data_IF_564307771893
#
_entry.id   IF_564307771893
#
_cell.length_a   1.000
_cell.length_b   1.000
_cell.length_c   1.000
_cell.angle_alpha   90.00
_cell.angle_beta   90.00
_cell.angle_gamma   90.00
#
_symmetry.space_group_name_H-M   'P 1'
#
loop_
_entity.id
_entity.type
_entity.pdbx_description
1 polymer ?
#
# COMPACT_ATOMS: atom_id res chain seq x y z
N UNK A 1 4.72 -0.17 5.91
CA UNK A 1 3.64 0.09 6.41
C UNK A 1 2.10 -0.71 5.72
N UNK A 2 1.67 0.01 4.53
CA UNK A 2 0.53 -0.48 4.10
C UNK A 2 0.63 -1.99 3.81
N UNK A 3 1.51 -2.61 2.75
CA UNK A 3 1.10 -4.10 2.46
C UNK A 3 0.99 -5.06 3.59
N UNK A 4 1.82 -4.87 5.14
CA UNK A 4 1.22 -6.01 5.93
C UNK A 4 -0.37 -5.89 6.20
N UNK A 5 -0.58 -4.82 6.01
CA UNK A 5 -2.16 -4.96 6.54
C UNK A 5 -2.92 -5.88 5.35
N UNK A 6 -2.90 -6.10 4.07
CA UNK A 6 -3.33 -6.95 3.34
C UNK A 6 -2.87 -8.08 3.95
N UNK A 7 -1.67 -8.51 4.10
CA UNK A 7 -1.12 -10.00 4.12
C UNK A 7 -1.83 -10.62 5.74
N UNK A 8 -1.82 -9.49 6.54
CA UNK A 8 -2.53 -10.29 8.07
C UNK A 8 -3.24 -8.95 8.65
N UNK A 9 -4.10 -8.96 8.11
CA UNK A 9 -4.92 -7.63 8.76
C UNK A 9 -5.25 -7.57 10.25
N UNK A 10 -5.34 -8.90 10.75
CA UNK A 10 -5.55 -9.32 12.53
C UNK A 10 -4.65 -8.63 12.89
N UNK A 11 -3.67 -8.22 12.79
CA UNK A 11 -2.41 -7.82 13.59
C UNK A 11 -2.87 -6.22 13.40
N UNK A 12 -3.62 -5.60 12.87
CA UNK A 12 -4.36 -4.19 13.02
C UNK A 12 -5.37 -4.08 13.07
N UNK A 13 -6.25 -5.08 13.42
CA UNK A 13 -7.73 -4.85 14.39
C UNK A 13 -8.20 -5.13 13.70
N UNK A 14 -8.19 -5.43 12.22
CA UNK A 14 -8.85 -5.58 10.84
C UNK A 14 -9.64 -7.92 11.09
N UNK A 15 -10.61 -7.68 11.28
CA UNK A 15 -10.93 -9.25 10.93
C UNK A 15 -12.29 -9.78 10.32
N UNK A 16 -11.24 -10.51 9.58
CA UNK A 16 -12.19 -10.51 7.88
C UNK A 16 -13.13 -11.75 8.44
N UNK A 17 -12.99 -12.30 9.24
CA UNK A 17 -13.64 -13.63 10.00
C UNK A 17 -15.04 -12.94 10.54
N UNK A 18 -15.28 -11.76 10.76
CA UNK A 18 -16.61 -11.24 10.74
C UNK A 18 -17.16 -10.62 9.95
N UNK A 19 -16.69 -10.64 8.35
CA UNK A 19 -17.35 -9.87 6.95
C UNK A 19 -18.90 -11.17 6.96
N UNK A 20 -18.24 -12.28 6.93
CA UNK A 20 -19.28 -13.05 6.27
C UNK A 20 -19.29 -14.28 7.29
N UNK A 21 -20.32 -14.96 7.55
CA UNK A 21 -20.71 -16.58 8.09
C UNK A 21 -20.22 -17.43 7.02
N UNK A 22 -19.71 -17.67 6.44
CA UNK A 22 -19.19 -19.19 5.47
C UNK A 22 -17.79 -18.42 5.43
N UNK A 23 -16.22 -19.81 5.96
CA UNK A 23 -15.31 -19.63 5.88
C UNK A 23 -14.67 -19.83 4.43
N UNK A 24 -15.50 -20.20 3.66
CA UNK A 24 -15.29 -20.17 2.13
C UNK A 24 -14.88 -19.18 1.63
N UNK A 25 -16.11 -18.06 1.76
CA UNK A 25 -16.29 -16.88 1.10
C UNK A 25 -14.81 -16.06 1.80
N UNK A 26 -14.88 -16.30 3.76
CA UNK A 26 -13.53 -15.87 4.41
C UNK A 26 -12.67 -15.98 3.48
N UNK A 27 -11.83 -17.05 3.19
CA UNK A 27 -10.77 -17.79 2.63
C UNK A 27 -10.26 -16.82 1.18
N UNK A 28 -11.32 -16.74 0.15
CA UNK A 28 -11.29 -16.32 -0.88
C UNK A 28 -10.88 -14.94 -0.75
N UNK A 29 -11.82 -13.98 0.09
CA UNK A 29 -11.63 -12.71 0.39
C UNK A 29 -10.10 -12.78 0.77
N UNK A 30 -9.59 -13.43 1.70
CA UNK A 30 -7.96 -13.48 2.03
C UNK A 30 -6.75 -13.72 0.95
N UNK A 31 -7.40 -14.58 -0.07
CA UNK A 31 -6.57 -14.90 -0.93
C UNK A 31 -6.99 -14.10 -2.26
N UNK A 32 -7.69 -13.39 -2.49
CA UNK A 32 -7.64 -11.94 -2.75
C UNK A 32 -7.27 -11.15 -2.02
N UNK A 33 -6.79 -10.24 -1.13
CA UNK A 33 -6.37 -9.52 -0.44
C UNK A 33 -4.92 -10.18 -0.93
N UNK A 34 -4.45 -11.33 -1.03
CA UNK A 34 -2.94 -11.26 -1.14
C UNK A 34 -2.49 -10.95 -2.73
N UNK A 35 -3.27 -11.12 -3.26
CA UNK A 35 -3.34 -10.59 -4.71
C UNK A 35 -3.31 -9.12 -5.12
N UNK A 36 -4.36 -8.77 -4.58
CA UNK A 36 -4.37 -7.10 -4.07
C UNK A 36 -2.81 -6.20 -3.77
N UNK A 37 -2.46 -7.04 -2.95
CA UNK A 37 -1.33 -6.85 -2.31
C UNK A 37 0.24 -6.96 -3.22
N UNK A 38 0.30 -8.13 -4.23
CA UNK A 38 1.27 -8.35 -4.84
C UNK A 38 1.00 -7.21 -6.17
N UNK A 39 -0.39 -6.53 -6.29
CA UNK A 39 -0.43 -5.51 -7.41
C UNK A 39 0.13 -4.36 -6.99
N UNK A 40 -0.48 -3.80 -5.63
CA UNK A 40 0.05 -2.88 -5.07
C UNK A 40 1.33 -2.41 -4.92
N UNK A 41 2.41 -3.38 -4.59
CA UNK A 41 3.60 -3.82 -4.47
C UNK A 41 4.22 -3.33 -5.71
N UNK A 42 3.99 -3.71 -7.07
CA UNK A 42 4.32 -3.64 -7.88
C UNK A 42 4.19 -2.17 -8.48
N UNK A 43 2.46 -1.33 -8.27
CA UNK A 43 2.27 -0.32 -8.62
C UNK A 43 3.50 0.89 -7.77
N UNK A 44 3.31 0.18 -6.31
CA UNK A 44 4.42 1.56 -5.99
C UNK A 44 6.07 0.88 -5.83
N UNK A 45 6.52 0.17 -6.28
CA UNK A 45 7.80 0.04 -7.01
C UNK A 45 7.69 0.23 -8.31
N UNK A 46 6.74 0.79 -9.32
CA UNK A 46 6.55 1.36 -10.13
C UNK A 46 7.37 0.18 -11.48
N UNK A 47 6.86 -0.90 -11.37
CA UNK A 47 7.74 -2.33 -12.22
C UNK A 47 6.69 -2.95 -12.40
N UNK A 48 6.56 -3.55 -13.77
CA UNK A 48 5.99 -4.46 -14.13
C UNK A 48 6.37 -6.06 -13.60
N UNK A 49 4.87 -6.52 -13.61
CA UNK A 49 5.67 -8.24 -13.09
C UNK A 49 6.11 -9.33 -14.50
N UNK A 50 6.94 -9.50 -13.87
CA UNK A 50 8.11 -10.66 -14.16
C UNK A 50 7.70 -12.47 -14.68
N UNK A 51 8.83 -13.07 -14.80
CA UNK A 51 8.64 -14.44 -14.83
C UNK A 51 8.20 -15.32 -13.65
N UNK A 52 8.28 -14.33 -12.22
CA UNK A 52 7.89 -15.30 -11.38
C UNK A 52 6.63 -15.13 -10.86
N UNK A 53 5.69 -14.35 -11.75
CA UNK A 53 4.34 -14.24 -10.86
C UNK A 53 3.59 -13.97 -12.61
N UNK A 54 3.80 -14.38 -13.51
CA UNK A 54 3.61 -14.52 -15.22
C UNK A 54 2.13 -14.61 -15.49
N UNK A 55 1.29 -15.13 -14.65
CA UNK A 55 -0.51 -15.30 -14.69
C UNK A 55 -0.66 -13.66 -13.75
N UNK A 56 -0.15 -12.83 -13.15
CA UNK A 56 -0.11 -11.40 -13.00
C UNK A 56 0.38 -10.63 -14.27
N UNK A 57 1.06 -10.92 -15.00
CA UNK A 57 1.39 -9.79 -16.42
C UNK A 57 0.60 -9.43 -17.03
N UNK A 58 -1.00 -10.08 -17.40
CA UNK A 58 -1.71 -9.11 -17.42
C UNK A 58 -2.45 -7.77 -17.20
N UNK A 59 -2.04 -7.75 -16.08
CA UNK A 59 -1.97 -6.31 -15.32
C UNK A 59 -0.94 -5.64 -15.51
N UNK A 60 -0.11 -5.83 -16.28
CA UNK A 60 1.22 -4.62 -16.33
C UNK A 60 0.98 -3.57 -17.39
N UNK A 61 -0.47 -3.46 -18.12
CA UNK A 61 -0.45 -1.93 -18.32
C UNK A 61 -1.19 -1.54 -17.48
N UNK A 62 -1.91 -1.90 -16.42
CA UNK A 62 -2.61 -1.01 -15.14
C UNK A 62 -1.07 -0.47 -14.71
N UNK A 63 0.01 -1.11 -14.28
CA UNK A 63 0.78 -0.81 -13.24
C UNK A 63 1.59 -0.03 -14.19
N UNK A 64 2.18 0.11 -15.35
CA UNK A 64 2.39 1.39 -16.39
C UNK A 64 1.73 2.47 -16.35
N UNK A 65 0.33 2.17 -16.40
CA UNK A 65 -0.59 4.10 -16.56
C UNK A 65 -0.53 4.09 -14.92
N UNK A 66 -0.16 4.00 -14.51
CA UNK A 66 -0.56 4.32 -12.90
C UNK A 66 0.89 4.98 -12.29
N UNK A 67 2.04 4.55 -13.44
CA UNK A 67 3.02 5.25 -12.84
C UNK A 67 3.36 6.48 -12.70
N UNK A 68 3.12 7.28 -13.45
CA UNK A 68 2.85 9.06 -12.45
C UNK A 68 1.79 9.33 -11.23
N UNK A 69 1.14 8.79 -11.13
CA UNK A 69 -0.03 8.65 -10.77
C UNK A 69 0.98 8.71 -8.75
N UNK A 70 1.31 7.07 -8.77
CA UNK A 70 1.95 6.66 -7.96
C UNK A 70 3.12 7.71 -7.93
N UNK A 71 4.07 8.40 -8.47
CA UNK A 71 5.06 9.21 -8.31
C UNK A 71 4.81 10.48 -7.80
N UNK A 72 3.41 11.12 -8.01
CA UNK A 72 3.01 12.09 -7.89
C UNK A 72 2.10 12.13 -5.90
N UNK A 73 1.42 10.77 -5.95
CA UNK A 73 1.27 10.71 -4.25
C UNK A 73 2.88 10.45 -3.58
N UNK A 74 3.67 10.22 -3.97
CA UNK A 74 4.75 9.83 -3.13
C UNK A 74 5.82 10.98 -3.14
N UNK A 75 5.67 12.13 -3.79
CA UNK A 75 5.97 13.62 -3.98
C UNK A 75 5.12 14.26 -2.71
N UNK A 76 4.18 14.19 -2.82
CA UNK A 76 2.88 14.86 -1.65
C UNK A 76 3.09 14.50 -0.26
N UNK A 77 3.57 12.24 -0.09
CA UNK A 77 3.61 11.91 0.81
C UNK A 77 4.91 12.55 1.91
N UNK A 78 6.10 13.05 0.71
CA UNK A 78 7.30 13.07 1.27
C UNK A 78 7.75 14.91 1.69
N UNK A 79 6.63 15.50 0.76
CA UNK A 79 6.48 17.35 1.11
C UNK A 79 5.45 17.89 2.50
N UNK A 80 6.78 17.31 2.96
CA UNK A 80 6.47 17.46 4.77
C UNK A 80 6.73 18.60 5.26
N UNK A 81 5.88 20.07 5.90
CA UNK A 81 7.40 20.84 6.85
C UNK A 81 8.18 20.63 7.54
N UNK A 82 9.19 21.52 8.54
CA UNK A 82 10.39 21.33 9.24
C UNK A 82 9.44 20.62 10.32
N UNK A 83 10.55 20.26 10.96
CA UNK A 83 10.07 20.07 12.53
C UNK A 83 10.04 21.19 13.45
N UNK A 84 10.27 22.17 12.83
CA UNK A 84 10.06 23.50 14.05
C UNK A 84 8.90 23.72 13.94
N UNK A 85 8.13 23.30 12.59
CA UNK A 85 6.40 24.06 12.24
C UNK A 85 5.92 22.46 12.53
N UNK A 86 6.30 21.40 12.35
CA UNK A 86 5.47 20.39 13.14
C UNK A 86 5.01 20.13 14.54
N UNK A 87 6.62 20.88 15.66
CA UNK A 87 6.18 20.43 16.55
C UNK A 87 6.25 22.29 17.11
N UNK A 88 5.58 23.23 16.56
CA UNK A 88 5.83 24.79 16.91
C UNK A 88 6.89 24.61 18.32
N UNK A 89 8.08 24.42 17.48
CA UNK A 89 9.45 24.62 18.19
C UNK A 89 9.53 26.12 18.02
N UNK A 90 10.13 26.84 19.33
CA UNK A 90 10.38 28.31 19.19
C UNK A 90 12.10 28.53 18.98
N UNK A 91 12.63 28.75 17.76
CA UNK A 91 14.13 28.58 18.26
C UNK A 91 14.79 29.25 19.38
N UNK A 92 15.25 28.25 19.88
CA UNK A 92 15.80 28.99 21.24
C UNK A 92 16.91 30.26 20.93
N UNK A 93 17.45 30.47 19.70
CA UNK A 93 18.40 31.30 19.19
C UNK A 93 17.37 32.60 18.90
N UNK A 94 16.66 33.43 19.63
CA UNK A 94 16.68 34.45 19.09
C UNK A 94 17.54 35.40 20.27
N UNK A 95 18.52 35.49 19.60
CA UNK A 95 19.55 36.82 20.58
C UNK A 95 19.26 37.81 18.37
#
# INVERSE_FOLDING_TARGET
YVLPILVTPENYGISIDHIVDDESHVSRVRDNLLQVAKVLNQLVLMRPFNTENVYLQPLNPFVEEFVEGVRNILKDLIDVGTIEEAYQMKSAYHD
#
